data_IF_679291083291
#
_entry.id   IF_679291083291
#
_cell.length_a   1.000
_cell.length_b   1.000
_cell.length_c   1.000
_cell.angle_alpha   90.00
_cell.angle_beta   90.00
_cell.angle_gamma   90.00
#
_symmetry.space_group_name_H-M   'P 1'
#
loop_
_entity.id
_entity.type
_entity.pdbx_description
1 polymer ?
#
# COMPACT_ATOMS: atom_id res chain seq x y z
N UNK A 1 8.96 5.24 -6.34
CA UNK A 1 10.05 5.79 -5.10
C UNK A 1 11.02 6.91 -5.76
N UNK A 2 10.78 8.18 -5.09
CA UNK A 2 11.61 9.61 -5.14
C UNK A 2 12.34 10.10 -4.14
N UNK A 3 13.68 9.69 -4.26
CA UNK A 3 14.21 10.57 -2.89
C UNK A 3 14.18 9.68 -1.63
N UNK A 4 13.85 8.78 -2.11
CA UNK A 4 13.95 7.87 -0.65
C UNK A 4 12.36 7.45 0.19
N UNK A 5 11.69 8.45 -0.86
CA UNK A 5 10.19 8.42 -0.33
C UNK A 5 8.98 8.21 -1.43
N UNK A 6 7.82 8.43 -0.76
CA UNK A 6 6.76 8.67 -2.20
C UNK A 6 7.12 9.42 -2.94
N UNK A 7 6.36 9.45 -4.22
CA UNK A 7 6.53 10.52 -4.91
C UNK A 7 5.97 12.06 -4.50
N UNK A 8 6.32 13.02 -5.37
CA UNK A 8 5.92 14.00 -4.92
C UNK A 8 3.90 14.01 -5.13
N UNK A 9 3.79 13.88 -6.40
CA UNK A 9 2.17 13.28 -6.38
C UNK A 9 1.90 12.61 -5.31
N UNK A 10 2.08 11.42 -4.77
CA UNK A 10 1.07 10.26 -4.05
C UNK A 10 1.40 11.27 -3.02
N UNK A 11 2.76 12.29 -1.97
CA UNK A 11 2.64 12.96 -1.44
C UNK A 11 1.56 13.82 -1.11
N UNK A 12 0.77 14.34 -2.09
CA UNK A 12 -0.11 15.75 -2.57
C UNK A 12 -1.19 14.46 -2.36
N UNK A 13 -1.70 13.59 -2.81
CA UNK A 13 -2.51 13.27 -2.67
C UNK A 13 -2.68 12.85 -1.08
N UNK A 14 -1.80 12.12 -0.56
CA UNK A 14 -1.78 12.00 0.85
C UNK A 14 -2.40 13.25 2.30
N UNK A 15 -1.73 14.35 1.53
CA UNK A 15 -1.82 15.55 2.19
C UNK A 15 -3.33 15.86 1.81
N UNK A 16 -4.04 16.14 0.60
CA UNK A 16 -5.45 16.14 0.44
C UNK A 16 -6.50 15.69 1.30
N UNK A 17 -5.93 14.15 1.85
CA UNK A 17 -6.88 13.59 2.50
C UNK A 17 -7.15 14.04 4.30
N UNK A 18 -6.76 15.16 4.49
CA UNK A 18 -6.63 15.58 5.79
C UNK A 18 -8.54 16.21 5.79
N UNK A 19 -9.37 16.46 5.16
CA UNK A 19 -10.38 17.20 5.00
C UNK A 19 -11.79 15.71 4.97
N UNK A 20 -11.32 14.41 4.97
CA UNK A 20 -11.94 13.56 5.00
C UNK A 20 -11.47 12.46 5.64
N UNK A 21 -10.70 13.24 7.07
CA UNK A 21 -10.09 12.31 7.59
C UNK A 21 -12.11 11.37 8.74
N UNK A 22 -11.41 10.17 9.39
CA UNK A 22 -12.25 9.28 10.00
C UNK A 22 -13.01 8.54 8.86
N UNK A 23 -13.10 9.20 7.47
CA UNK A 23 -13.63 8.60 6.47
C UNK A 23 -12.88 7.10 5.79
N UNK A 24 -11.63 7.22 6.29
CA UNK A 24 -10.89 5.94 5.71
C UNK A 24 -11.10 4.95 6.93
N UNK A 25 -11.82 5.17 7.93
CA UNK A 25 -11.64 3.95 8.99
C UNK A 25 -12.03 2.64 8.52
N UNK A 26 -11.45 1.88 9.02
CA UNK A 26 -11.52 0.59 9.22
C UNK A 26 -11.48 -0.11 7.37
N UNK A 27 -10.98 0.94 6.65
CA UNK A 27 -10.59 0.43 5.45
C UNK A 27 -9.62 -0.14 4.89
N UNK A 28 -9.33 -1.35 4.11
CA UNK A 28 -7.99 -1.96 4.17
C UNK A 28 -6.86 -1.52 3.52
N UNK A 29 -6.10 -0.86 3.83
CA UNK A 29 -4.87 -0.60 3.40
C UNK A 29 -3.86 -1.76 2.80
N UNK A 30 -3.30 -1.31 1.30
CA UNK A 30 -2.00 -1.89 0.97
C UNK A 30 -0.60 -0.94 0.25
N UNK A 31 0.20 -1.77 0.10
CA UNK A 31 0.88 -0.16 -0.70
C UNK A 31 1.92 -1.20 -1.58
N UNK A 32 2.22 -0.63 -2.64
CA UNK A 32 3.42 -1.13 -3.60
C UNK A 32 4.24 -0.12 -4.18
N UNK A 33 5.18 -0.25 -4.06
CA UNK A 33 6.50 0.74 -4.92
C UNK A 33 6.90 0.54 -5.58
N UNK A 34 7.80 0.96 -6.64
CA UNK A 34 8.67 1.09 -7.54
C UNK A 34 9.75 1.64 -7.65
N UNK A 35 10.62 1.39 -7.70
CA UNK A 35 12.15 1.79 -7.91
C UNK A 35 13.99 1.95 -8.12
N UNK A 36 14.83 2.16 -8.33
CA UNK A 36 16.02 1.64 -8.37
C UNK A 36 16.57 0.53 -7.38
N UNK A 37 15.94 -0.02 -6.68
CA UNK A 37 16.69 -0.44 -5.24
C UNK A 37 16.74 0.32 -3.86
N UNK A 38 16.50 1.68 -4.03
CA UNK A 38 17.04 2.24 -2.81
C UNK A 38 15.75 2.74 -2.44
N UNK A 39 15.32 3.44 -0.68
CA UNK A 39 14.39 3.85 -0.55
C UNK A 39 12.72 3.01 -0.55
N UNK A 40 12.76 1.78 -1.32
CA UNK A 40 11.65 1.11 -1.51
C UNK A 40 10.88 1.19 -0.15
N UNK A 41 11.96 0.36 0.81
CA UNK A 41 11.19 0.14 2.57
C UNK A 41 10.53 1.93 2.95
N UNK A 42 11.64 2.86 2.95
CA UNK A 42 11.11 4.03 3.05
C UNK A 42 9.75 4.86 2.57
N UNK A 43 9.58 4.08 1.25
CA UNK A 43 8.25 5.05 0.73
C UNK A 43 7.29 4.26 1.66
N UNK A 44 7.60 2.90 1.42
CA UNK A 44 6.52 2.10 2.01
C UNK A 44 6.09 2.37 3.78
N UNK A 45 7.07 2.33 4.47
CA UNK A 45 6.62 3.05 5.81
C UNK A 45 6.24 4.32 5.42
N UNK A 46 6.20 5.19 4.74
CA UNK A 46 6.07 6.61 4.56
C UNK A 46 4.38 6.20 4.23
N UNK A 47 4.01 5.18 3.26
CA UNK A 47 2.39 4.84 2.76
C UNK A 47 1.53 4.07 3.87
N UNK A 48 2.31 3.62 5.24
CA UNK A 48 1.64 2.67 5.92
C UNK A 48 1.19 4.15 7.16
N UNK A 49 2.22 4.75 7.49
CA UNK A 49 1.99 5.64 8.36
C UNK A 49 0.69 6.62 7.87
N UNK A 50 1.18 7.06 6.77
CA UNK A 50 -0.40 7.46 6.02
C UNK A 50 -1.69 7.20 6.57
N UNK A 51 -2.09 5.30 5.66
CA UNK A 51 -2.90 4.76 6.21
C UNK A 51 -3.28 4.67 7.70
N UNK A 52 -2.59 4.33 8.47
CA UNK A 52 -2.21 3.97 9.99
C UNK A 52 -3.30 5.14 10.90
N UNK A 53 -2.65 6.75 10.15
CA UNK A 53 -3.46 8.14 10.79
C UNK A 53 -4.61 8.24 10.33
N UNK A 54 -5.31 7.60 9.44
CA UNK A 54 -6.84 7.48 8.59
C UNK A 54 -7.20 6.28 9.21
N UNK A 55 -6.88 5.41 10.33
CA UNK A 55 -7.15 4.38 10.90
C UNK A 55 -7.71 3.45 10.04
N UNK A 56 -7.04 3.15 9.34
CA UNK A 56 -7.35 2.00 7.66
C UNK A 56 -6.43 0.24 8.58
N UNK A 57 -6.92 -0.15 7.89
CA UNK A 57 -6.89 -1.80 8.48
C UNK A 57 -5.85 -2.47 7.54
N UNK A 58 -4.68 -2.51 8.31
CA UNK A 58 -3.03 -2.93 7.46
C UNK A 58 -3.02 -4.49 7.64
N UNK A 59 -2.48 -5.36 6.80
CA UNK A 59 -2.26 -6.80 7.06
C UNK A 59 -0.99 -7.36 6.10
N UNK A 60 -0.53 -6.94 5.65
CA UNK A 60 0.83 -7.07 4.76
C UNK A 60 1.46 -6.06 4.43
N UNK A 61 2.83 -6.37 4.64
CA UNK A 61 3.54 -5.39 4.73
C UNK A 61 4.09 -4.61 3.28
N UNK A 62 3.13 -4.36 2.20
CA UNK A 62 3.56 -3.83 0.96
C UNK A 62 4.51 -4.78 0.14
N UNK A 63 4.75 -3.84 -1.03
CA UNK A 63 5.79 -5.13 -1.99
C UNK A 63 6.27 -4.03 -2.56
N UNK A 64 7.66 -4.41 -2.68
CA UNK A 64 9.10 -3.66 -3.47
C UNK A 64 9.28 -3.85 -4.77
N UNK A 65 9.29 -3.24 -5.97
CA UNK A 65 9.41 -3.82 -7.03
C UNK A 65 10.59 -2.78 -7.42
N UNK A 66 12.03 -3.65 -7.87
CA UNK A 66 12.90 -3.10 -8.82
C UNK A 66 12.68 -3.22 -10.24
N UNK A 67 12.88 -1.73 -10.48
CA UNK A 67 12.52 -1.28 -12.15
C UNK A 67 12.96 0.06 -12.02
N UNK A 68 13.70 0.35 -13.38
CA UNK A 68 14.03 1.31 -14.07
C UNK A 68 13.18 2.32 -15.43
N UNK A 69 12.60 1.77 -16.14
CA UNK A 69 12.46 1.41 -17.10
C UNK A 69 10.55 1.46 -16.60
N UNK A 70 9.57 2.23 -17.83
CA UNK A 70 7.96 1.38 -17.56
C UNK A 70 8.26 0.60 -18.22
N UNK A 71 7.57 -0.66 -17.32
CA UNK A 71 7.00 -2.03 -17.67
C UNK A 71 8.00 -3.25 -17.33
N UNK A 72 9.56 -2.42 -17.12
CA UNK A 72 10.52 -3.56 -16.65
C UNK A 72 10.50 -4.17 -15.37
N UNK A 73 9.19 -3.46 -14.61
CA UNK A 73 9.15 -4.04 -13.31
C UNK A 73 7.98 -5.49 -13.57
N UNK A 74 7.63 -5.85 -14.31
CA UNK A 74 6.75 -7.02 -14.82
C UNK A 74 7.99 -8.44 -15.21
N UNK A 75 9.33 -7.94 -14.85
CA UNK A 75 10.42 -8.88 -15.56
C UNK A 75 10.67 -9.29 -13.49
N UNK A 76 10.11 -8.58 -12.61
CA UNK A 76 10.47 -8.42 -11.35
C UNK A 76 9.62 -9.65 -11.18
N UNK A 77 9.66 -11.08 -10.57
CA UNK A 77 8.90 -12.22 -10.40
C UNK A 77 9.05 -11.96 -8.98
N UNK A 78 9.76 -11.72 -8.18
CA UNK A 78 9.70 -11.82 -6.53
C UNK A 78 8.24 -10.59 -6.50
N UNK A 79 8.36 -9.21 -7.10
CA UNK A 79 7.79 -8.37 -6.61
C UNK A 79 6.53 -8.73 -7.09
N UNK A 80 5.96 -9.16 -8.40
CA UNK A 80 4.72 -10.08 -9.07
C UNK A 80 4.29 -10.81 -8.01
N UNK A 81 5.08 -11.85 -7.31
CA UNK A 81 4.55 -12.92 -6.87
C UNK A 81 4.02 -12.40 -4.67
N UNK A 82 4.95 -11.56 -4.67
CA UNK A 82 4.62 -10.54 -3.52
C UNK A 82 3.33 -9.55 -3.51
N UNK A 83 3.18 -9.31 -4.92
CA UNK A 83 1.64 -8.47 -5.43
C UNK A 83 0.71 -10.00 -5.22
N UNK A 84 0.77 -10.89 -5.87
CA UNK A 84 0.05 -11.71 -5.37
C UNK A 84 -0.52 -11.91 -4.07
N UNK A 85 0.31 -11.95 -3.18
CA UNK A 85 0.28 -12.63 -1.72
C UNK A 85 -0.62 -11.28 -0.96
N UNK A 86 0.15 -10.11 -1.54
CA UNK A 86 -0.49 -8.66 -1.10
C UNK A 86 -2.17 -8.41 -1.13
N UNK A 87 -2.81 -9.29 -2.59
CA UNK A 87 -4.31 -9.13 -3.34
C UNK A 87 -4.85 -10.39 -2.21
N UNK A 88 -4.21 -11.80 -1.92
CA UNK A 88 -4.54 -12.45 -1.35
C UNK A 88 -5.30 -12.42 -0.19
N UNK A 89 -3.96 -11.07 0.91
CA UNK A 89 -4.09 -11.38 2.15
C UNK A 89 -5.69 -10.15 2.03
N UNK A 90 -5.14 -8.79 1.29
CA UNK A 90 -6.51 -7.91 1.60
C UNK A 90 -7.84 -8.66 1.05
N UNK A 91 -7.86 -9.96 0.11
CA UNK A 91 -8.97 -10.26 0.15
C UNK A 91 -9.47 -10.88 1.27
N UNK A 92 -8.53 -11.59 1.97
CA UNK A 92 -9.24 -12.66 3.21
C UNK A 92 -9.25 -11.22 4.58
N UNK A 93 -8.91 -10.41 4.73
CA UNK A 93 -9.32 -9.45 5.51
C UNK A 93 -10.55 -8.89 5.17
N UNK A 94 -10.95 -8.77 3.38
CA UNK A 94 -12.15 -8.73 3.37
C UNK A 94 -13.22 -9.41 3.71
N UNK A 95 -12.73 -10.81 3.32
CA UNK A 95 -13.93 -11.75 3.64
C UNK A 95 -14.16 -11.87 5.51
N UNK A 96 -13.31 -11.51 5.98
CA UNK A 96 -13.29 -11.40 7.64
C UNK A 96 -14.10 -10.68 8.04
N UNK A 97 -13.86 -9.14 7.45
CA UNK A 97 -14.95 -8.02 7.83
C UNK A 97 -15.87 -8.48 7.54
N UNK A 98 -16.19 -8.97 6.24
CA UNK A 98 -17.94 -9.07 5.78
C UNK A 98 -18.66 -9.81 6.49
N UNK A 99 -17.97 -10.97 6.86
CA UNK A 99 -18.78 -12.01 7.87
C UNK A 99 -19.29 -11.61 8.93
N UNK A 100 -18.17 -11.16 9.80
CA UNK A 100 -18.41 -10.32 11.14
C UNK A 100 -19.83 -9.11 11.06
N UNK A 101 -19.70 -8.32 10.16
CA UNK A 101 -21.09 -7.38 9.85
C UNK A 101 -22.12 -8.44 9.65
N UNK A 102 -21.80 -9.79 9.35
CA UNK A 102 -23.55 -10.29 8.82
C UNK A 102 -24.07 -10.79 10.11
N UNK A 103 -23.08 -10.98 10.93
CA UNK A 103 -23.56 -11.71 12.82
C UNK A 103 -23.82 -10.63 13.47
N UNK A 104 -24.36 -9.26 12.92
CA UNK A 104 -24.91 -8.34 13.53
C UNK A 104 -26.38 -7.57 12.65
#
# INVERSE_FOLDING_TARGET
>A
VYFNNVSAYVKTFMDRTWCIRGKLRNKIGGGIVVGRGYGLGLALTAIHSFMLKHEMILGHRGVSGIAYEHGEVRKDSRAITDAEKLAIRLNEIAQALKSERKLC
#
